data_IF_766224844113
#
_entry.id   IF_766224844113
#
_cell.length_a   1.000
_cell.length_b   1.000
_cell.length_c   1.000
_cell.angle_alpha   90.00
_cell.angle_beta   90.00
_cell.angle_gamma   90.00
#
_symmetry.space_group_name_H-M   'P 1'
#
loop_
_entity.id
_entity.type
_entity.pdbx_description
1 polymer ?
#
# COMPACT_ATOMS: atom_id res chain seq x y z
N UNK A 1 -18.07 -8.19 -13.99
CA UNK A 1 -18.74 -7.21 -12.77
C UNK A 1 -17.23 -7.26 -11.34
N UNK A 2 -15.91 -6.72 -11.63
CA UNK A 2 -14.89 -6.79 -10.75
C UNK A 2 -14.14 -5.60 -11.11
N UNK A 3 -14.29 -4.43 -11.58
CA UNK A 3 -13.54 -3.82 -12.17
C UNK A 3 -13.47 -2.24 -11.28
N UNK A 4 -14.63 -2.47 -10.29
CA UNK A 4 -15.27 -0.87 -9.58
C UNK A 4 -14.40 -0.68 -8.46
N UNK A 5 -13.60 -1.80 -7.85
CA UNK A 5 -12.92 -1.27 -6.57
C UNK A 5 -11.69 -0.80 -6.60
N UNK A 6 -11.09 -0.48 -8.26
CA UNK A 6 -9.18 -0.24 -8.50
C UNK A 6 -9.37 1.23 -8.74
N UNK A 7 -10.42 1.93 -8.70
CA UNK A 7 -10.38 3.45 -9.21
C UNK A 7 -10.81 4.73 -8.79
N UNK A 8 -11.38 4.03 -7.36
CA UNK A 8 -11.05 5.24 -6.08
C UNK A 8 -9.51 5.79 -5.95
N UNK A 9 -9.42 7.24 -5.48
CA UNK A 9 -8.14 7.57 -5.38
C UNK A 9 -8.35 7.55 -3.85
N UNK A 10 -7.22 6.52 -3.51
CA UNK A 10 -7.07 6.21 -1.94
C UNK A 10 -6.89 6.76 -1.20
N UNK A 11 -6.47 8.25 -1.38
CA UNK A 11 -6.90 9.67 -0.59
C UNK A 11 -8.37 9.93 0.12
N UNK A 12 -9.44 9.56 -1.00
CA UNK A 12 -10.85 9.45 -0.91
C UNK A 12 -11.40 8.48 0.15
N UNK A 13 -11.01 7.00 0.30
CA UNK A 13 -10.86 6.09 0.92
C UNK A 13 -10.66 6.44 2.66
N UNK A 14 -9.24 7.36 2.98
CA UNK A 14 -9.18 7.67 4.00
C UNK A 14 -10.44 8.85 4.54
N UNK A 15 -11.08 9.93 3.43
CA UNK A 15 -11.72 10.82 4.16
C UNK A 15 -12.87 10.28 4.28
N UNK A 16 -13.47 9.04 2.82
CA UNK A 16 -14.52 8.33 3.49
C UNK A 16 -14.96 7.57 4.86
N UNK A 17 -13.99 6.83 5.41
CA UNK A 17 -13.73 6.10 6.06
C UNK A 17 -13.70 7.27 7.46
N UNK A 18 -13.69 8.52 7.49
CA UNK A 18 -13.48 9.38 8.35
C UNK A 18 -14.67 9.66 8.41
N UNK A 19 -15.32 10.15 7.68
CA UNK A 19 -17.22 10.47 7.55
C UNK A 19 -17.61 9.39 7.45
N UNK A 20 -17.46 7.91 7.66
CA UNK A 20 -18.37 7.11 7.91
C UNK A 20 -18.04 7.09 9.42
N UNK A 21 -17.15 7.32 10.10
CA UNK A 21 -16.49 7.09 11.33
C UNK A 21 -17.45 7.86 11.75
N UNK A 22 -17.31 9.47 11.44
CA UNK A 22 -18.05 10.34 11.64
C UNK A 22 -19.90 10.20 12.21
N UNK A 23 -20.30 9.80 10.88
CA UNK A 23 -21.74 9.11 10.93
C UNK A 23 -22.01 8.23 12.15
N UNK A 24 -21.30 7.06 12.62
CA UNK A 24 -21.32 6.06 13.45
C UNK A 24 -21.24 6.70 14.89
N UNK A 25 -20.43 7.40 15.16
CA UNK A 25 -20.55 8.65 16.57
C UNK A 25 -21.31 9.49 16.40
N UNK A 26 -22.51 10.20 15.43
CA UNK A 26 -23.72 10.86 15.79
C UNK A 26 -24.91 9.91 15.96
N UNK A 27 -24.75 8.43 15.72
CA UNK A 27 -25.64 6.98 15.78
C UNK A 27 -25.01 6.69 17.50
N UNK A 28 -24.42 7.12 18.24
CA UNK A 28 -24.02 6.81 19.24
C UNK A 28 -23.26 4.98 19.68
N UNK A 29 -22.88 4.64 18.71
CA UNK A 29 -21.71 3.64 18.73
C UNK A 29 -20.61 3.97 18.62
N UNK A 30 -19.69 3.67 20.02
CA UNK A 30 -18.80 3.91 20.18
C UNK A 30 -17.71 2.65 19.43
N UNK A 31 -16.36 3.04 19.33
CA UNK A 31 -15.82 1.87 18.74
C UNK A 31 -14.26 2.61 19.35
N UNK A 32 -13.38 1.55 19.95
CA UNK A 32 -12.71 2.24 20.80
C UNK A 32 -10.97 2.43 19.67
N UNK A 33 -11.18 1.95 18.27
CA UNK A 33 -9.89 2.11 17.72
C UNK A 33 -10.22 3.55 16.52
N UNK A 34 -11.32 4.34 16.81
CA UNK A 34 -11.57 5.71 16.77
C UNK A 34 -10.70 6.66 17.45
N UNK A 35 -10.26 6.43 19.01
CA UNK A 35 -9.96 7.12 20.08
C UNK A 35 -7.88 6.94 19.70
N UNK A 36 -7.94 5.59 19.17
CA UNK A 36 -6.79 5.29 18.80
C UNK A 36 -5.77 5.77 17.90
N UNK A 37 -4.67 6.98 18.42
CA UNK A 37 -4.31 7.52 17.06
C UNK A 37 -3.31 6.40 16.69
N UNK A 38 -2.65 5.72 16.83
CA UNK A 38 -1.85 4.33 16.47
C UNK A 38 -2.77 3.92 15.25
N UNK A 39 -3.88 3.68 15.08
CA UNK A 39 -5.10 2.80 14.26
C UNK A 39 -5.33 3.43 13.09
N UNK A 40 -5.26 5.14 13.51
CA UNK A 40 -5.32 6.53 12.54
C UNK A 40 -4.17 6.43 11.32
N UNK A 41 -3.38 6.35 12.17
CA UNK A 41 -1.27 6.67 11.55
C UNK A 41 -1.47 4.87 10.41
N UNK A 42 -1.95 3.78 10.82
CA UNK A 42 -1.96 2.96 10.06
C UNK A 42 -2.73 2.81 9.40
N UNK A 43 -4.04 3.46 9.28
CA UNK A 43 -4.81 3.41 7.83
C UNK A 43 -4.29 4.06 7.36
N UNK A 44 -3.53 5.44 7.36
CA UNK A 44 -3.16 6.75 6.15
C UNK A 44 -2.14 6.12 5.85
N UNK A 45 -1.24 4.90 6.98
CA UNK A 45 0.10 4.40 6.10
C UNK A 45 -0.55 3.52 4.85
N UNK A 46 -1.53 2.90 5.33
CA UNK A 46 -2.06 1.66 3.83
C UNK A 46 -2.69 2.25 3.05
N UNK A 47 -3.38 3.32 3.35
CA UNK A 47 -3.85 4.09 2.21
C UNK A 47 -2.58 4.97 0.74
N UNK A 48 -1.88 5.17 1.46
CA UNK A 48 -0.07 5.70 0.91
C UNK A 48 -0.18 4.44 0.19
N UNK A 49 0.17 3.17 0.58
CA UNK A 49 0.52 2.10 -0.33
C UNK A 49 0.11 1.41 -0.78
N UNK A 50 -1.39 1.36 -0.84
CA UNK A 50 -2.07 0.79 -1.84
C UNK A 50 -2.09 1.71 -2.92
N UNK A 51 -2.56 3.14 -2.99
CA UNK A 51 -2.34 4.20 -3.53
C UNK A 51 -0.96 3.76 -5.37
N UNK A 52 0.15 3.95 -4.07
CA UNK A 52 1.37 2.93 -4.32
C UNK A 52 1.27 1.75 -5.18
N UNK A 53 0.88 1.03 -4.86
CA UNK A 53 0.67 -0.28 -5.73
C UNK A 53 -0.26 -0.42 -6.72
N UNK A 54 -1.77 0.25 -6.78
CA UNK A 54 -2.70 0.96 -7.55
C UNK A 54 -1.92 1.75 -9.07
N UNK A 55 -0.71 2.42 -8.31
CA UNK A 55 -0.18 3.04 -9.49
C UNK A 55 0.69 2.23 -10.30
N UNK A 56 1.21 0.72 -9.38
CA UNK A 56 1.91 0.11 -10.06
C UNK A 56 1.34 -0.95 -11.06
N UNK A 57 0.28 -1.33 -10.17
CA UNK A 57 -1.05 -2.25 -11.20
C UNK A 57 -1.55 -1.73 -12.80
N UNK A 58 -1.73 -0.14 -12.11
CA UNK A 58 -2.13 0.77 -13.40
C UNK A 58 -1.29 0.50 -14.85
N UNK A 59 -0.02 0.81 -13.76
CA UNK A 59 1.54 0.90 -14.61
C UNK A 59 2.04 -0.32 -15.68
N UNK A 60 1.33 -1.61 -15.29
CA UNK A 60 1.61 -2.84 -15.60
C UNK A 60 0.32 -3.15 -16.38
N UNK A 61 -1.14 -3.34 -16.23
CA UNK A 61 -2.08 -3.00 -17.07
C UNK A 61 -2.20 -2.27 -18.46
N UNK A 62 -2.69 -3.05 -19.36
CA UNK A 62 -3.18 -2.11 -20.73
C UNK A 62 -2.70 -2.61 -21.78
N UNK A 63 -3.12 -2.39 -23.21
CA UNK A 63 -2.65 -3.30 -24.05
C UNK A 63 -1.39 -2.57 -24.73
N UNK A 64 -0.70 -3.60 -25.46
CA UNK A 64 0.59 -3.56 -26.42
C UNK A 64 1.77 -3.23 -25.02
N UNK A 65 2.04 -3.66 -24.02
CA UNK A 65 2.96 -3.26 -22.97
C UNK A 65 3.74 -4.68 -23.13
N UNK A 66 5.18 -4.29 -23.64
CA UNK A 66 6.11 -4.89 -23.57
C UNK A 66 6.79 -5.64 -22.40
N UNK A 67 7.10 -6.92 -21.39
CA UNK A 67 7.33 -7.65 -21.06
C UNK A 67 8.62 -7.09 -20.15
N UNK A 68 9.50 -6.40 -21.13
CA UNK A 68 10.48 -5.95 -20.53
C UNK A 68 10.61 -4.87 -20.10
N UNK A 69 9.29 -3.77 -20.35
CA UNK A 69 9.36 -2.29 -19.48
C UNK A 69 8.19 -2.87 -18.38
N UNK A 70 7.28 -3.85 -18.30
CA UNK A 70 6.84 -4.65 -16.75
C UNK A 70 7.75 -5.46 -15.69
N UNK A 71 8.67 -5.68 -16.42
CA UNK A 71 9.68 -6.42 -15.31
C UNK A 71 10.46 -4.93 -14.77
N UNK A 72 11.02 -4.01 -15.47
CA UNK A 72 11.46 -3.01 -15.64
C UNK A 72 10.59 -2.18 -13.96
N UNK A 73 9.39 -1.88 -14.46
CA UNK A 73 8.52 -1.14 -13.73
C UNK A 73 8.20 -1.98 -12.23
N UNK A 74 8.06 -3.37 -12.39
CA UNK A 74 8.43 -4.24 -10.57
C UNK A 74 9.66 -4.07 -10.32
N UNK A 75 10.39 -4.23 -10.82
CA UNK A 75 12.37 -3.71 -10.32
C UNK A 75 12.22 -2.43 -9.74
N UNK A 76 12.01 -1.41 -10.23
CA UNK A 76 11.91 -0.19 -9.77
C UNK A 76 11.27 0.29 -9.11
N UNK A 77 10.18 -0.50 -8.68
CA UNK A 77 9.03 -0.85 -7.34
C UNK A 77 9.50 -1.58 -6.13
N UNK A 78 10.36 -2.39 -6.34
CA UNK A 78 10.85 -3.31 -5.45
C UNK A 78 12.28 -2.27 -4.73
N UNK A 79 12.82 -1.33 -5.69
CA UNK A 79 14.35 -0.50 -5.14
C UNK A 79 13.07 0.90 -4.27
N UNK A 80 12.09 1.15 -4.68
CA UNK A 80 11.29 2.34 -4.00
C UNK A 80 10.69 1.26 -2.69
N UNK A 81 10.30 0.49 -2.42
CA UNK A 81 9.64 -0.28 -1.71
C UNK A 81 11.16 -0.03 -0.56
N UNK A 82 12.42 -0.09 -1.04
CA UNK A 82 13.67 -0.22 -0.05
C UNK A 82 13.64 1.25 0.44
N UNK A 83 13.86 2.33 -0.49
CA UNK A 83 13.93 3.81 0.02
C UNK A 83 12.70 3.90 0.97
N UNK A 84 11.76 3.57 0.39
CA UNK A 84 10.38 4.00 1.49
C UNK A 84 10.72 3.63 3.03
N UNK A 85 11.21 2.17 3.14
CA UNK A 85 11.38 1.29 4.65
C UNK A 85 12.63 2.44 5.28
N UNK A 86 13.44 2.89 4.34
CA UNK A 86 14.74 3.99 5.12
C UNK A 86 14.60 5.09 5.38
N UNK A 87 13.10 5.72 4.60
CA UNK A 87 12.48 7.12 4.90
C UNK A 87 11.62 6.80 6.14
N UNK A 88 11.38 5.52 6.50
CA UNK A 88 10.27 5.32 7.59
C UNK A 88 11.69 5.63 8.70
N UNK A 89 12.57 4.90 8.38
CA UNK A 89 13.46 4.40 9.73
C UNK A 89 13.88 5.93 9.97
N UNK A 90 14.11 6.71 9.00
CA UNK A 90 15.03 7.66 9.81
C UNK A 90 13.51 9.00 10.11
N UNK A 91 12.22 8.41 10.05
CA UNK A 91 11.61 9.31 10.48
C UNK A 91 10.85 10.56 9.24
N UNK A 92 11.60 10.16 8.30
CA UNK A 92 10.76 11.01 6.82
C UNK A 92 9.59 10.27 6.71
N UNK A 93 8.59 11.46 5.70
CA UNK A 93 7.18 11.12 5.75
C UNK A 93 6.98 11.79 4.41
N UNK A 94 8.31 12.10 3.47
CA UNK A 94 7.89 12.78 2.38
C UNK A 94 6.92 11.88 1.03
N UNK A 95 7.14 10.77 1.10
CA UNK A 95 6.57 9.76 0.17
C UNK A 95 5.31 9.30 0.83
N UNK A 96 4.43 9.75 2.35
CA UNK A 96 3.53 9.22 2.53
C UNK A 96 2.65 10.37 2.79
N UNK A 97 1.85 11.27 2.18
CA UNK A 97 0.80 12.67 2.11
C UNK A 97 0.00 11.78 2.99
N UNK A 98 -0.62 11.17 3.05
CA UNK A 98 -1.76 10.95 3.69
C UNK A 98 -1.19 10.67 5.33
N UNK A 99 -0.27 10.17 5.44
CA UNK A 99 0.30 9.81 7.01
C UNK A 99 0.57 11.54 7.52
N UNK A 100 1.05 12.62 6.75
CA UNK A 100 1.73 13.73 7.30
C UNK A 100 0.34 14.16 7.12
N UNK A 101 -0.72 13.97 6.38
CA UNK A 101 -2.17 15.02 7.00
C UNK A 101 -2.67 14.42 8.16
N UNK A 102 -2.77 13.00 8.91
CA UNK A 102 -3.03 12.15 10.00
C UNK A 102 -2.06 13.26 11.09
N UNK A 103 -1.02 13.76 10.62
CA UNK A 103 -0.11 14.06 11.87
C UNK A 103 -0.39 15.84 12.17
N UNK A 104 -1.27 16.19 10.83
CA UNK A 104 -1.53 17.57 10.73
C UNK A 104 -2.43 17.94 11.32
N UNK A 105 -3.47 16.78 11.42
CA UNK A 105 -4.90 16.54 12.15
C UNK A 105 -4.76 16.26 13.14
N UNK A 106 -3.87 16.27 14.15
CA UNK A 106 -3.35 15.78 15.51
C UNK A 106 -2.79 14.84 15.81
N UNK A 107 -3.33 13.56 14.89
CA UNK A 107 -2.64 12.77 15.15
C UNK A 107 -1.46 12.56 15.66
N UNK A 108 -1.25 11.29 17.07
CA UNK A 108 0.68 11.29 17.55
C UNK A 108 1.25 10.35 17.15
N UNK A 109 2.19 10.33 16.12
CA UNK A 109 2.80 8.84 15.52
C UNK A 109 3.97 8.12 16.56
N UNK A 110 3.90 7.08 17.52
CA UNK A 110 4.56 6.69 18.37
C UNK A 110 5.45 6.02 17.23
N UNK A 111 7.24 6.10 18.16
CA UNK A 111 8.25 5.54 18.09
C UNK A 111 7.84 3.73 16.81
N UNK A 112 7.12 3.51 18.17
CA UNK A 112 6.27 1.76 18.04
C UNK A 112 6.15 1.49 16.89
N UNK A 113 5.00 3.04 16.00
CA UNK A 113 4.65 2.64 14.89
C UNK A 113 5.46 2.81 13.49
N UNK A 114 6.40 3.91 13.79
CA UNK A 114 7.50 3.73 12.39
C UNK A 114 8.04 2.52 12.38
N UNK A 115 8.39 1.69 14.00
CA UNK A 115 8.60 -0.11 13.53
C UNK A 115 7.50 -0.69 12.82
N UNK A 116 6.78 -0.69 13.51
CA UNK A 116 5.43 -1.25 12.20
C UNK A 116 5.02 -0.93 10.94
N UNK A 117 5.40 -0.12 10.44
CA UNK A 117 5.42 0.37 9.15
C UNK A 117 6.76 -0.61 8.11
N UNK A 118 7.76 -0.01 9.18
CA UNK A 118 9.66 -0.26 8.41
C UNK A 118 9.21 -2.35 8.34
N UNK A 119 8.77 -2.86 9.25
CA UNK A 119 8.35 -4.53 8.93
C UNK A 119 7.33 -4.60 8.24
N UNK A 120 6.89 -3.46 8.02
CA UNK A 120 5.28 -4.05 6.45
C UNK A 120 6.06 -3.97 5.45
N UNK A 121 7.43 -3.06 5.64
CA UNK A 121 7.34 -2.67 3.86
C UNK A 121 8.74 -3.88 3.59
N UNK A 122 9.07 -4.20 4.62
CA UNK A 122 10.29 -5.43 4.54
C UNK A 122 9.54 -6.29 4.22
N UNK A 123 8.62 -6.65 5.04
CA UNK A 123 7.85 -8.31 4.44
C UNK A 123 6.60 -7.80 3.11
N UNK A 124 6.92 -6.83 3.03
CA UNK A 124 5.87 -6.18 1.54
C UNK A 124 7.15 -6.67 0.49
N UNK A 125 8.70 -6.16 0.96
CA UNK A 125 9.54 -6.15 -0.14
C UNK A 125 9.96 -7.69 -0.82
N UNK A 126 10.26 -8.42 0.48
CA UNK A 126 10.41 -10.06 0.15
C UNK A 126 9.47 -10.52 -0.66
N UNK A 127 8.27 -10.68 -0.62
CA UNK A 127 7.16 -11.18 -0.90
C UNK A 127 7.04 -10.76 -2.71
N UNK A 128 7.34 -9.32 -2.80
CA UNK A 128 7.94 -8.71 -4.14
C UNK A 128 8.99 -9.80 -4.58
N UNK A 129 9.77 -9.63 -3.96
CA UNK A 129 11.10 -10.56 -4.13
C UNK A 129 10.33 -11.96 -4.83
N UNK A 130 10.34 -12.80 -4.34
CA UNK A 130 10.22 -14.11 -4.10
C UNK A 130 9.15 -13.78 -5.09
N UNK A 131 7.78 -13.47 -5.46
CA UNK A 131 6.98 -13.42 -6.55
C UNK A 131 7.59 -13.49 -8.01
N UNK A 132 8.35 -12.26 -8.07
CA UNK A 132 8.97 -12.10 -9.22
C UNK A 132 10.34 -12.22 -9.20
N UNK A 133 10.80 -12.97 -8.48
CA UNK A 133 11.75 -13.92 -9.23
C UNK A 133 12.20 -14.57 -10.50
N UNK A 134 11.18 -15.26 -10.51
CA UNK A 134 11.06 -16.00 -12.15
C UNK A 134 11.50 -14.92 -13.05
N UNK A 135 10.96 -13.25 -13.02
CA UNK A 135 11.18 -12.62 -14.03
C UNK A 135 12.53 -12.21 -14.03
N UNK A 136 13.67 -12.46 -12.95
CA UNK A 136 15.07 -12.06 -12.95
C UNK A 136 15.91 -13.35 -13.60
N UNK A 137 15.47 -14.62 -14.14
CA UNK A 137 15.93 -15.73 -14.61
C UNK A 137 15.42 -15.49 -16.11
N UNK A 138 14.88 -14.69 -16.61
CA UNK A 138 14.45 -14.41 -18.48
C UNK A 138 13.93 -15.37 -18.56
N UNK A 139 12.78 -16.47 -17.97
CA UNK A 139 11.62 -17.07 -18.48
C UNK A 139 10.68 -16.24 -18.66
N UNK A 140 10.35 -15.40 -19.34
CA UNK A 140 9.67 -13.78 -19.18
C UNK A 140 8.05 -14.23 -19.69
N UNK A 141 8.01 -14.94 -20.40
CA UNK A 141 6.87 -15.73 -20.87
C UNK A 141 5.70 -16.10 -20.14
N UNK A 142 5.97 -17.19 -19.61
CA UNK A 142 5.63 -18.26 -18.82
C UNK A 142 5.43 -17.44 -17.04
N UNK A 143 6.65 -16.87 -16.90
CA UNK A 143 6.20 -15.75 -15.18
C UNK A 143 5.36 -15.04 -15.34
N UNK A 144 5.10 -14.27 -16.05
CA UNK A 144 4.31 -12.64 -16.14
C UNK A 144 3.08 -13.65 -16.59
N UNK A 145 2.07 -14.88 -16.99
CA UNK A 145 1.07 -15.13 -17.05
C UNK A 145 0.68 -15.67 -15.81
N UNK A 146 1.62 -16.72 -15.13
CA UNK A 146 0.81 -17.07 -13.75
C UNK A 146 0.92 -16.03 -12.63
N UNK A 147 2.03 -14.96 -12.91
CA UNK A 147 1.97 -13.98 -11.60
C UNK A 147 1.03 -12.61 -11.63
N UNK A 148 0.76 -12.39 -12.90
CA UNK A 148 -0.48 -11.31 -13.63
C UNK A 148 -1.84 -11.59 -12.80
N UNK A 149 -2.37 -13.07 -13.18
CA UNK A 149 -3.28 -13.28 -12.74
C UNK A 149 -3.46 -13.38 -11.11
N UNK A 150 -2.66 -13.56 -10.03
CA UNK A 150 -2.45 -13.28 -8.44
C UNK A 150 -2.34 -11.78 -8.25
N UNK A 151 -2.01 -10.94 -9.50
CA UNK A 151 -2.18 -9.17 -8.76
C UNK A 151 -3.27 -8.45 -8.50
N UNK A 152 -4.27 -9.39 -9.59
CA UNK A 152 -5.98 -8.84 -9.87
C UNK A 152 -6.54 -9.71 -8.73
N UNK A 153 -5.99 -10.66 -8.43
CA UNK A 153 -7.07 -11.71 -7.60
C UNK A 153 -6.76 -11.59 -6.20
N UNK A 154 -5.09 -10.76 -5.71
CA UNK A 154 -4.85 -11.26 -4.06
C UNK A 154 -4.97 -9.09 -3.50
N UNK A 155 -6.52 -9.53 -2.51
CA UNK A 155 -6.03 -8.39 -1.45
C UNK A 155 -5.06 -8.45 -1.22
N UNK A 156 -4.40 -7.46 -0.96
CA UNK A 156 -3.44 -7.08 0.67
C UNK A 156 -3.80 -8.25 1.25
N UNK A 157 -2.64 -9.46 1.51
CA UNK A 157 -2.30 -10.46 2.57
C UNK A 157 -2.60 -9.70 4.08
N UNK A 158 -3.31 -9.90 4.82
CA UNK A 158 -3.78 -9.38 6.24
C UNK A 158 -2.18 -9.81 7.20
N UNK A 159 -1.08 -9.36 6.78
CA UNK A 159 -0.13 -9.25 7.73
C UNK A 159 -0.55 -9.14 8.74
N UNK A 160 -0.54 -10.26 9.50
CA UNK A 160 -0.96 -10.46 11.11
C UNK A 160 -0.07 -9.71 11.57
N UNK A 161 -0.93 -7.99 12.14
CA UNK A 161 -1.18 -7.40 12.82
C UNK A 161 -1.23 -8.10 14.94
#
# INVERSE_FOLDING_TARGET
KKKLFFFLPTSFLYTIISEIILFLQENKKVYNELENDSWWCILAFLCDITEKLGELNRGLQGENKIISEMASKVFAFEDKLKLYSEEIQNSVLIHFPTVVRAKEDGINISPQIYGIMTKYLSSLTEEFKRRFQELRNKHLITAFYSNWCQICIVGIPAVHL
#
